data_IF_879618053620
#
_entry.id   IF_879618053620
#
_cell.length_a   1.000
_cell.length_b   1.000
_cell.length_c   1.000
_cell.angle_alpha   90.00
_cell.angle_beta   90.00
_cell.angle_gamma   90.00
#
_symmetry.space_group_name_H-M   'P 1'
#
loop_
_entity.id
_entity.type
_entity.pdbx_description
1 polymer ?
#
# COMPACT_ATOMS: atom_id res chain seq x y z
N UNK A 1 -12.91 37.18 -10.52
CA UNK A 1 -12.07 36.30 -10.11
C UNK A 1 -12.52 35.50 -8.43
N UNK A 2 -12.92 34.07 -9.30
CA UNK A 2 -13.47 33.60 -7.56
C UNK A 2 -12.50 33.31 -7.20
N UNK A 3 -12.27 33.10 -6.04
CA UNK A 3 -10.87 32.84 -4.42
C UNK A 3 -10.83 31.38 -5.09
N UNK A 4 -9.91 31.09 -5.73
CA UNK A 4 -9.63 29.24 -5.78
C UNK A 4 -9.37 28.95 -4.30
N UNK A 5 -8.73 29.37 -3.22
CA UNK A 5 -8.21 29.05 -1.79
C UNK A 5 -9.50 28.56 -0.81
N UNK A 6 -10.82 29.40 -1.52
CA UNK A 6 -11.82 28.55 -0.30
C UNK A 6 -12.09 26.56 -0.68
N UNK A 7 -11.55 26.40 -2.09
CA UNK A 7 -12.09 24.86 -2.40
C UNK A 7 -11.27 23.59 -2.19
N UNK A 8 -10.35 24.03 -1.49
CA UNK A 8 -9.57 23.07 -1.45
C UNK A 8 -9.61 23.03 0.22
N UNK A 9 -10.81 22.38 -0.01
CA UNK A 9 -11.05 21.55 1.91
C UNK A 9 -9.58 20.26 1.31
N UNK A 10 -8.52 20.45 2.16
CA UNK A 10 -7.26 19.25 2.17
C UNK A 10 -7.39 18.78 3.14
N UNK A 11 -7.87 17.66 3.26
CA UNK A 11 -7.45 16.61 4.36
C UNK A 11 -6.02 16.38 4.70
N UNK A 12 -5.79 17.32 5.38
CA UNK A 12 -4.38 17.78 5.97
C UNK A 12 -4.36 16.91 6.79
N UNK A 13 -3.36 15.19 6.71
CA UNK A 13 -3.29 14.10 7.10
C UNK A 13 -2.39 14.22 8.53
N UNK A 14 -1.19 15.40 8.11
CA UNK A 14 -0.24 15.75 8.73
C UNK A 14 -0.02 17.45 9.00
N UNK A 15 -0.36 18.21 10.16
CA UNK A 15 0.43 19.42 10.59
C UNK A 15 1.64 19.37 11.01
N UNK A 16 2.33 20.21 10.10
CA UNK A 16 3.77 20.65 11.02
C UNK A 16 4.22 20.86 12.07
N UNK A 17 5.00 20.98 12.80
CA UNK A 17 4.91 20.85 14.28
C UNK A 17 6.15 22.44 14.41
N UNK A 18 6.11 22.93 15.46
CA UNK A 18 6.45 24.43 15.96
C UNK A 18 8.29 24.38 15.61
N UNK A 19 8.38 25.65 15.02
CA UNK A 19 9.91 26.17 14.66
C UNK A 19 10.64 26.36 15.73
N UNK A 20 11.91 25.09 16.61
CA UNK A 20 12.63 26.20 17.44
C UNK A 20 13.96 26.32 16.54
N UNK A 21 14.40 27.60 17.07
CA UNK A 21 15.27 28.39 16.27
C UNK A 21 16.78 27.43 17.16
N UNK A 22 17.51 27.11 16.21
CA UNK A 22 18.88 26.57 16.45
C UNK A 22 19.64 27.42 14.94
N UNK A 23 20.93 27.98 15.41
CA UNK A 23 21.55 28.52 14.28
C UNK A 23 22.40 27.63 14.17
N UNK A 24 22.51 26.91 12.66
CA UNK A 24 23.20 26.35 11.64
C UNK A 24 22.51 26.09 10.41
N UNK A 25 23.22 26.88 9.15
CA UNK A 25 22.93 27.06 8.42
C UNK A 25 21.36 26.90 7.66
N UNK A 26 20.49 28.24 7.28
CA UNK A 26 19.37 27.93 7.15
C UNK A 26 18.96 26.98 5.87
N UNK A 27 18.41 25.92 6.17
CA UNK A 27 18.20 24.76 5.39
C UNK A 27 16.95 25.45 4.74
N UNK A 28 16.93 25.48 3.32
CA UNK A 28 15.56 26.48 2.63
C UNK A 28 14.40 25.21 2.99
N UNK A 29 13.53 25.34 3.58
CA UNK A 29 12.49 24.34 4.01
C UNK A 29 11.42 23.96 2.48
N UNK A 30 11.59 22.86 2.45
CA UNK A 30 11.44 22.36 1.05
C UNK A 30 9.53 21.72 1.44
N UNK A 31 9.13 21.91 0.09
CA UNK A 31 7.87 21.61 -0.03
C UNK A 31 7.72 20.35 -0.95
N UNK A 32 6.59 19.03 -0.45
CA UNK A 32 6.72 18.20 -1.04
C UNK A 32 5.16 17.43 -0.93
N UNK A 33 4.72 17.04 -2.15
CA UNK A 33 3.33 16.55 -2.42
C UNK A 33 3.37 15.34 -2.41
N UNK A 34 2.47 14.17 -2.07
CA UNK A 34 2.56 13.01 -2.26
C UNK A 34 1.06 12.34 -2.66
N UNK A 35 1.33 12.24 -3.25
CA UNK A 35 -0.42 12.18 -4.63
C UNK A 35 -0.23 10.50 -4.56
N UNK A 36 -1.41 10.39 -4.07
CA UNK A 36 -2.18 8.98 -3.60
C UNK A 36 -3.50 9.04 -4.22
N UNK A 37 -4.28 7.51 -4.35
CA UNK A 37 -5.71 7.22 -4.22
C UNK A 37 -6.01 6.03 -3.66
N UNK A 38 -7.54 6.50 -3.07
CA UNK A 38 -8.08 5.80 -2.01
C UNK A 38 -9.40 4.63 -3.25
N UNK A 39 -8.24 3.91 -3.98
CA UNK A 39 -8.41 3.32 -4.91
C UNK A 39 -7.83 1.78 -3.33
N UNK A 40 -8.41 1.58 -2.36
CA UNK A 40 -7.47 0.38 -1.44
C UNK A 40 -7.06 1.33 -0.28
N UNK A 41 -6.55 0.71 0.31
CA UNK A 41 -5.62 1.31 1.68
C UNK A 41 -4.19 1.12 1.49
N UNK A 42 -3.69 0.82 0.84
CA UNK A 42 -1.99 0.25 0.66
C UNK A 42 -1.40 1.86 0.34
N UNK A 43 -2.38 1.83 -1.11
CA UNK A 43 -0.89 3.23 -1.12
C UNK A 43 -1.27 4.50 -0.69
N UNK A 44 -2.35 4.53 0.23
CA UNK A 44 -2.50 5.73 1.22
C UNK A 44 -1.61 5.50 2.75
N UNK A 45 -1.20 3.83 3.01
CA UNK A 45 -0.47 3.94 3.78
C UNK A 45 0.73 3.94 3.66
N UNK A 46 1.34 3.50 2.50
CA UNK A 46 2.98 3.82 1.79
C UNK A 46 3.37 5.08 1.70
N UNK A 47 2.21 6.42 1.24
CA UNK A 47 2.25 7.56 1.48
C UNK A 47 2.19 8.17 2.75
N UNK A 48 2.07 7.68 4.39
CA UNK A 48 1.64 8.28 5.06
C UNK A 48 3.16 7.34 5.67
N UNK A 49 3.70 6.50 5.38
CA UNK A 49 4.84 6.11 5.92
C UNK A 49 5.90 7.07 5.30
N UNK A 50 6.11 7.37 4.33
CA UNK A 50 6.62 7.97 3.55
C UNK A 50 7.22 9.74 3.98
N UNK A 51 6.01 10.33 4.13
CA UNK A 51 5.73 11.20 5.12
C UNK A 51 6.17 11.05 6.58
N UNK A 52 5.72 10.32 6.83
CA UNK A 52 6.36 10.45 8.62
C UNK A 52 7.89 10.19 8.49
N UNK A 53 8.82 10.06 7.19
CA UNK A 53 10.09 9.60 7.27
C UNK A 53 10.66 10.46 6.98
N UNK A 54 10.35 11.31 6.14
CA UNK A 54 10.21 13.18 5.73
C UNK A 54 10.38 13.94 6.99
N UNK A 55 9.17 13.85 7.56
CA UNK A 55 9.35 14.89 8.70
C UNK A 55 10.22 14.44 9.80
N UNK A 56 10.57 12.80 9.39
CA UNK A 56 11.04 12.89 11.08
C UNK A 56 12.95 13.45 10.78
N UNK A 57 13.10 13.18 9.43
CA UNK A 57 14.22 12.98 8.94
C UNK A 57 15.09 14.70 8.62
N UNK A 58 13.70 15.58 8.23
CA UNK A 58 13.78 17.06 7.79
C UNK A 58 12.50 17.61 8.73
N UNK A 59 12.51 18.04 9.81
CA UNK A 59 11.54 18.47 10.12
C UNK A 59 11.23 20.02 10.00
N UNK A 60 11.82 20.82 9.02
CA UNK A 60 11.91 21.84 8.67
C UNK A 60 10.79 21.74 7.40
N UNK A 61 11.04 20.80 6.42
CA UNK A 61 10.29 20.78 5.27
C UNK A 61 8.78 20.59 5.24
N UNK A 62 7.80 20.65 4.03
CA UNK A 62 7.08 20.68 4.10
C UNK A 62 5.96 19.29 3.58
N UNK A 63 5.33 18.22 4.31
CA UNK A 63 4.74 17.12 3.28
C UNK A 63 3.53 17.14 3.29
N UNK A 64 2.82 16.90 2.04
CA UNK A 64 1.35 16.71 2.52
C UNK A 64 1.01 15.67 1.34
N UNK A 65 -0.15 14.42 2.55
CA UNK A 65 -0.21 13.33 1.71
C UNK A 65 -1.95 14.16 1.10
N UNK A 66 -2.10 13.83 -0.06
CA UNK A 66 -2.98 14.17 -1.44
C UNK A 66 -3.71 13.53 -1.94
N UNK A 67 -4.89 12.97 -1.63
CA UNK A 67 -5.83 12.00 -2.11
C UNK A 67 -6.43 12.81 -3.37
N UNK A 68 -5.91 12.12 -4.34
CA UNK A 68 -6.26 12.81 -6.01
C UNK A 68 -7.63 12.21 -5.98
N UNK A 69 -8.46 11.11 -5.90
CA UNK A 69 -9.64 10.73 -6.10
C UNK A 69 -11.10 11.10 -5.18
N UNK A 70 -10.30 11.15 -4.30
CA UNK A 70 -11.09 11.47 -3.11
C UNK A 70 -11.76 13.02 -3.06
N UNK A 71 -11.01 13.97 -3.56
CA UNK A 71 -11.25 15.19 -2.96
C UNK A 71 -12.45 15.86 -4.05
N UNK A 72 -14.00 16.43 -3.64
CA UNK A 72 -15.30 17.01 -3.60
C UNK A 72 -15.20 17.65 -4.98
N UNK A 73 -14.35 18.05 -6.17
CA UNK A 73 -14.76 19.03 -6.99
C UNK A 73 -15.16 18.15 -8.08
N UNK A 74 -15.65 17.00 -8.40
CA UNK A 74 -16.07 16.45 -9.36
C UNK A 74 -17.54 15.03 -9.16
N UNK A 75 -18.78 15.74 -9.40
CA UNK A 75 -19.79 14.00 -9.95
C UNK A 75 -19.10 13.50 -10.59
N UNK A 76 -18.18 13.44 -11.80
CA UNK A 76 -17.52 12.35 -12.34
C UNK A 76 -16.99 11.59 -11.49
N UNK A 77 -16.12 11.79 -10.20
CA UNK A 77 -14.83 10.94 -9.42
C UNK A 77 -15.84 9.91 -9.24
N UNK A 78 -17.34 10.23 -8.32
CA UNK A 78 -18.19 9.19 -8.22
C UNK A 78 -18.41 7.56 -9.29
N UNK A 79 -18.58 8.61 -10.46
CA UNK A 79 -18.86 7.31 -11.96
C UNK A 79 -17.25 7.00 -12.05
N UNK A 80 -16.51 7.23 -11.42
CA UNK A 80 -15.26 6.66 -12.42
C UNK A 80 -15.04 5.31 -11.18
N UNK A 81 -15.10 5.90 -9.85
CA UNK A 81 -14.89 5.41 -8.64
C UNK A 81 -15.87 3.94 -8.15
N UNK A 82 -17.08 3.95 -8.42
CA UNK A 82 -17.93 3.75 -8.54
C UNK A 82 -18.06 2.41 -10.25
N UNK A 83 -17.79 3.11 -10.76
CA UNK A 83 -17.67 2.15 -11.92
C UNK A 83 -16.72 0.89 -11.83
N UNK A 84 -15.11 1.55 -11.73
CA UNK A 84 -14.00 1.04 -11.31
C UNK A 84 -14.26 -0.60 -9.64
N UNK A 85 -14.88 0.00 -8.72
CA UNK A 85 -15.04 -0.90 -7.88
C UNK A 85 -16.51 -1.01 -8.21
N UNK A 86 -17.28 -1.11 -8.94
CA UNK A 86 -18.40 -2.38 -9.50
C UNK A 86 -17.64 -3.56 -10.52
N UNK A 87 -16.52 -2.82 -11.63
CA UNK A 87 -15.77 -3.43 -12.28
C UNK A 87 -15.16 -4.56 -11.52
N UNK A 88 -14.61 -4.97 -10.66
CA UNK A 88 -13.99 -5.41 -9.34
C UNK A 88 -14.81 -6.33 -9.14
N UNK A 89 -16.02 -5.75 -8.04
CA UNK A 89 -16.79 -6.67 -7.37
C UNK A 89 -17.57 -7.53 -8.36
N UNK A 90 -18.28 -6.93 -9.57
CA UNK A 90 -19.65 -7.86 -10.68
C UNK A 90 -19.08 -8.31 -11.44
N UNK A 91 -17.23 -8.49 -11.78
CA UNK A 91 -16.72 -8.77 -13.25
C UNK A 91 -15.33 -9.31 -13.02
N UNK A 92 -15.05 -9.61 -11.61
CA UNK A 92 -13.71 -10.22 -11.49
C UNK A 92 -12.95 -10.82 -12.22
N UNK A 93 -13.91 -11.85 -13.18
CA UNK A 93 -13.04 -12.56 -13.99
C UNK A 93 -12.93 -11.54 -15.98
N UNK A 94 -13.64 -10.51 -15.60
CA UNK A 94 -13.50 -9.36 -16.88
C UNK A 94 -12.31 -8.18 -16.65
N UNK A 95 -12.24 -8.33 -15.27
CA UNK A 95 -10.81 -7.34 -14.62
C UNK A 95 -9.72 -7.83 -14.87
N UNK A 96 -9.62 -9.27 -14.61
CA UNK A 96 -8.42 -10.08 -14.88
C UNK A 96 -8.22 -10.49 -16.54
N UNK A 97 -9.25 -10.14 -17.35
CA UNK A 97 -9.02 -10.43 -18.62
C UNK A 97 -8.97 -8.85 -18.74
N UNK A 98 -9.27 -8.28 -18.50
CA UNK A 98 -8.78 -6.41 -18.47
C UNK A 98 -7.48 -6.29 -18.50
N UNK A 99 -6.93 -6.93 -17.25
CA UNK A 99 -5.28 -6.78 -16.81
C UNK A 99 -4.51 -7.51 -17.42
N UNK A 100 -4.95 -8.37 -17.87
CA UNK A 100 -3.85 -9.36 -18.81
C UNK A 100 -3.85 -8.78 -20.52
N UNK A 101 -5.47 -8.86 -20.79
CA UNK A 101 -5.42 -8.29 -21.90
C UNK A 101 -5.00 -6.80 -22.19
N UNK A 102 -4.78 -5.69 -21.35
CA UNK A 102 -4.48 -4.48 -20.89
C UNK A 102 -2.87 -4.72 -21.62
N UNK A 103 -2.47 -5.11 -21.26
CA UNK A 103 -0.77 -5.70 -21.13
C UNK A 103 -0.91 -5.87 -22.45
N UNK A 104 -1.82 -5.98 -23.63
CA UNK A 104 -1.13 -5.91 -24.65
C UNK A 104 -2.43 -5.31 -25.82
N UNK A 105 -3.44 -4.72 -25.66
CA UNK A 105 -4.09 -4.30 -26.42
C UNK A 105 -3.85 -2.45 -26.42
N UNK A 106 -4.18 -1.86 -27.43
CA UNK A 106 -4.29 -0.61 -27.83
C UNK A 106 -5.56 0.02 -26.86
N UNK A 107 -6.54 -0.62 -26.85
CA UNK A 107 -7.77 -0.19 -25.82
C UNK A 107 -7.29 0.24 -24.20
N UNK A 108 -5.92 -0.39 -23.94
CA UNK A 108 -5.42 -0.37 -22.77
C UNK A 108 -5.03 1.12 -22.49
N UNK A 109 -4.18 1.32 -23.35
CA UNK A 109 -3.32 2.31 -23.88
C UNK A 109 -3.96 3.77 -23.65
N UNK A 110 -4.98 3.81 -25.02
CA UNK A 110 -5.78 4.31 -24.71
C UNK A 110 -6.50 4.65 -23.56
N UNK A 111 -7.38 4.14 -22.82
CA UNK A 111 -7.77 4.44 -21.40
C UNK A 111 -7.38 4.64 -20.65
N UNK A 112 -5.90 4.37 -20.58
CA UNK A 112 -5.05 5.43 -19.49
C UNK A 112 -5.08 6.74 -20.20
N UNK A 113 -4.51 6.76 -21.39
CA UNK A 113 -4.05 8.19 -21.77
C UNK A 113 -5.51 9.31 -21.83
N UNK A 114 -6.79 8.77 -21.70
CA UNK A 114 -7.85 9.24 -21.45
C UNK A 114 -8.28 9.84 -20.33
N UNK A 115 -8.17 8.69 -19.70
CA UNK A 115 -7.59 9.51 -17.68
C UNK A 115 -6.51 10.12 -17.12
N UNK A 116 -5.78 9.90 -17.75
CA UNK A 116 -4.28 11.04 -17.44
C UNK A 116 -4.54 12.41 -18.33
N UNK A 117 -5.62 12.50 -19.29
CA UNK A 117 -6.06 13.61 -19.96
C UNK A 117 -6.83 14.13 -18.91
N UNK A 118 -7.83 13.88 -18.53
CA UNK A 118 -9.16 14.34 -17.80
C UNK A 118 -8.38 14.85 -16.10
N UNK A 119 -7.33 14.02 -15.53
CA UNK A 119 -6.54 14.49 -14.67
C UNK A 119 -5.51 15.82 -14.31
N UNK A 120 -5.41 16.05 -16.01
CA UNK A 120 -3.78 16.71 -16.43
C UNK A 120 -4.27 18.26 -16.38
N UNK A 121 -5.40 18.91 -16.24
CA UNK A 121 -6.07 20.37 -15.55
C UNK A 121 -5.53 20.31 -14.41
N UNK A 122 -6.33 19.08 -13.55
CA UNK A 122 -6.52 19.54 -12.14
C UNK A 122 -4.71 19.62 -11.70
N UNK A 123 -4.30 18.68 -11.91
CA UNK A 123 -2.59 18.41 -11.71
C UNK A 123 -1.53 19.47 -11.79
N UNK A 124 -1.82 20.24 -13.23
CA UNK A 124 -1.53 21.66 -13.57
C UNK A 124 -1.81 22.65 -12.65
N UNK A 125 -3.01 22.96 -12.03
CA UNK A 125 -3.25 23.95 -11.12
C UNK A 125 -2.66 23.94 -10.10
N UNK A 126 -2.90 22.58 -9.01
CA UNK A 126 -2.33 22.19 -8.01
C UNK A 126 -0.95 22.40 -8.11
N UNK A 127 -0.08 22.22 -8.93
CA UNK A 127 1.43 22.81 -8.84
C UNK A 127 1.33 23.95 -9.33
N UNK A 128 1.14 25.00 -9.87
CA UNK A 128 1.30 26.19 -10.32
C UNK A 128 0.55 27.02 -9.07
N UNK A 129 -0.54 26.35 -8.34
CA UNK A 129 -1.15 27.41 -7.49
C UNK A 129 0.09 26.85 -5.83
N UNK A 130 0.85 25.65 -5.53
CA UNK A 130 1.23 25.32 -4.34
C UNK A 130 2.85 25.57 -4.68
N UNK A 131 3.33 25.39 -5.83
CA UNK A 131 4.86 25.46 -5.98
C UNK A 131 5.13 24.55 -5.34
N UNK A 132 5.05 23.28 -5.41
CA UNK A 132 6.34 22.30 -4.40
C UNK A 132 7.46 21.90 -5.36
N UNK A 133 8.49 21.56 -4.17
CA UNK A 133 10.15 21.62 -4.69
C UNK A 133 10.11 20.02 -5.62
N UNK A 134 9.10 18.76 -5.15
CA UNK A 134 9.19 17.61 -5.89
C UNK A 134 8.12 17.00 -5.92
N UNK A 135 7.49 16.41 -6.17
CA UNK A 135 6.38 15.12 -6.12
C UNK A 135 6.74 13.50 -5.60
N UNK A 136 5.65 13.19 -4.81
CA UNK A 136 6.04 11.65 -5.06
C UNK A 136 4.80 11.04 -5.42
N UNK A 137 4.65 10.02 -6.33
CA UNK A 137 3.15 9.13 -6.27
C UNK A 137 3.54 7.97 -6.03
N UNK A 138 2.09 7.15 -5.15
CA UNK A 138 2.21 6.20 -4.86
C UNK A 138 0.55 5.56 -5.43
N UNK A 139 0.51 6.22 -7.02
CA UNK A 139 -0.67 5.62 -7.35
C UNK A 139 -0.29 5.98 -8.77
N UNK A 140 -0.32 5.20 -9.89
CA UNK A 140 -0.24 5.44 -11.17
C UNK A 140 -1.27 6.69 -11.70
N UNK A 141 -2.26 6.68 -11.67
CA UNK A 141 -3.63 7.71 -12.22
C UNK A 141 -2.97 9.23 -11.77
N UNK A 142 -2.71 9.75 -10.39
CA UNK A 142 -2.13 11.12 -10.72
C UNK A 142 -0.43 11.28 -11.37
N UNK A 143 0.20 9.94 -11.09
CA UNK A 143 1.70 9.82 -11.71
C UNK A 143 1.65 10.44 -13.60
N UNK A 144 0.49 9.22 -14.35
CA UNK A 144 0.54 9.57 -15.34
C UNK A 144 0.00 10.87 -16.17
N UNK A 145 -0.90 11.84 -14.97
CA UNK A 145 -1.17 13.45 -15.25
C UNK A 145 0.45 13.62 -14.84
N UNK A 146 1.28 13.98 -14.27
CA UNK A 146 2.38 14.95 -13.93
C UNK A 146 3.24 14.42 -15.05
N UNK A 147 3.05 12.85 -15.62
CA UNK A 147 4.42 12.42 -16.37
C UNK A 147 3.78 13.46 -18.23
N UNK A 148 2.69 13.38 -18.22
CA UNK A 148 2.19 14.37 -19.13
C UNK A 148 2.63 15.67 -19.31
N UNK A 149 2.52 16.61 -18.22
CA UNK A 149 2.99 17.57 -17.84
C UNK A 149 4.22 17.88 -17.70
N UNK A 150 5.07 16.88 -17.81
CA UNK A 150 6.64 17.03 -17.59
C UNK A 150 6.97 16.95 -19.29
N UNK A 151 6.36 15.84 -19.96
CA UNK A 151 6.11 15.62 -21.55
C UNK A 151 6.27 16.83 -22.55
N UNK A 152 4.86 17.90 -21.81
CA UNK A 152 4.66 18.97 -22.82
C UNK A 152 6.10 20.19 -22.40
N UNK A 153 7.08 20.06 -21.27
CA UNK A 153 7.37 20.96 -20.84
C UNK A 153 6.86 22.26 -19.79
N UNK A 154 5.67 21.83 -19.67
CA UNK A 154 4.79 22.22 -18.88
C UNK A 154 5.31 22.75 -16.99
N UNK A 155 5.83 21.98 -16.46
CA UNK A 155 6.60 21.37 -15.56
C UNK A 155 7.95 21.07 -15.73
N UNK A 156 9.01 21.01 -14.66
CA UNK A 156 9.91 20.91 -14.38
C UNK A 156 10.80 20.03 -13.07
N UNK A 157 9.92 20.22 -12.43
CA UNK A 157 9.93 19.66 -10.64
C UNK A 157 9.86 18.56 -10.93
N UNK A 158 10.79 17.37 -9.64
CA UNK A 158 11.25 16.59 -10.01
C UNK A 158 9.71 15.87 -9.61
N UNK A 159 9.77 14.32 -10.25
CA UNK A 159 8.39 13.29 -9.91
C UNK A 159 9.09 12.06 -9.73
N UNK A 160 8.58 11.54 -8.66
CA UNK A 160 8.97 10.68 -8.51
C UNK A 160 7.99 9.22 -7.95
N UNK A 161 7.94 8.42 -8.70
CA UNK A 161 7.08 6.67 -8.72
C UNK A 161 7.80 5.71 -7.95
N UNK A 162 6.87 5.23 -6.56
CA UNK A 162 6.69 4.70 -6.08
C UNK A 162 5.53 3.41 -5.86
N UNK A 163 5.93 2.23 -6.43
CA UNK A 163 5.47 1.40 -6.55
C UNK A 163 5.20 0.57 -5.59
N UNK A 164 3.64 0.62 -5.28
CA UNK A 164 3.31 -0.57 -3.91
C UNK A 164 2.89 -1.54 -4.28
N UNK A 165 3.32 -2.71 -4.77
CA UNK A 165 2.87 -3.74 -5.16
C UNK A 165 4.22 -4.68 -5.88
N UNK A 166 4.19 -5.92 -5.54
CA UNK A 166 5.35 -7.00 -6.55
C UNK A 166 4.80 -7.32 -7.69
N UNK A 167 4.25 -6.46 -8.70
CA UNK A 167 4.14 -6.90 -10.27
C UNK A 167 3.78 -5.44 -10.09
N UNK A 168 4.13 -5.23 -11.79
CA UNK A 168 4.14 -4.15 -12.64
C UNK A 168 2.57 -3.77 -13.60
N UNK A 169 1.78 -2.49 -13.34
CA UNK A 169 0.69 -2.56 -13.93
C UNK A 169 1.51 -1.95 -15.30
N UNK A 170 1.29 -1.73 -16.51
CA UNK A 170 1.11 -1.08 -17.36
C UNK A 170 1.08 0.48 -17.33
N UNK A 171 0.26 0.50 -16.30
CA UNK A 171 -0.24 2.25 -15.58
C UNK A 171 0.72 2.89 -15.16
N UNK A 172 1.78 2.32 -14.95
CA UNK A 172 3.44 2.72 -13.97
C UNK A 172 4.38 3.06 -15.32
N UNK A 173 4.16 2.74 -16.49
CA UNK A 173 5.23 3.11 -17.39
C UNK A 173 5.49 4.48 -18.15
N UNK A 174 5.50 5.29 -17.06
CA UNK A 174 6.06 6.39 -17.28
C UNK A 174 7.46 7.48 -17.73
N UNK A 175 7.59 7.72 -18.87
CA UNK A 175 8.79 7.66 -18.83
C UNK A 175 9.37 9.24 -18.94
N UNK A 176 8.78 10.27 -18.41
CA UNK A 176 9.48 11.61 -17.73
C UNK A 176 9.09 11.54 -16.43
N UNK A 177 9.19 10.33 -15.59
CA UNK A 177 9.31 10.36 -14.00
C UNK A 177 10.76 10.73 -14.09
N UNK A 178 11.22 11.42 -13.05
CA UNK A 178 12.92 11.55 -12.61
C UNK A 178 12.77 10.45 -12.05
N UNK A 179 12.10 9.33 -11.46
CA UNK A 179 12.88 8.27 -10.82
C UNK A 179 11.61 7.39 -10.06
N UNK A 180 12.05 6.11 -10.20
CA UNK A 180 11.10 4.70 -9.65
C UNK A 180 11.79 4.55 -8.37
N UNK A 181 10.73 3.90 -7.38
CA UNK A 181 11.41 3.07 -6.05
C UNK A 181 10.17 1.85 -6.57
N UNK A 182 10.89 0.68 -6.65
CA UNK A 182 10.37 -0.84 -6.61
C UNK A 182 10.39 -1.49 -5.17
N UNK A 183 9.73 -2.43 -5.26
CA UNK A 183 9.75 -3.63 -4.34
C UNK A 183 11.60 -4.36 -4.32
N UNK A 184 11.44 -4.86 -5.54
CA UNK A 184 12.45 -6.04 -5.67
C UNK A 184 13.06 -5.99 -6.77
N UNK A 185 15.02 -6.35 -7.46
CA UNK A 185 15.42 -6.46 -8.31
C UNK A 185 14.94 -6.91 -9.34
N UNK A 186 14.04 -7.98 -8.91
CA UNK A 186 13.29 -8.25 -10.60
C UNK A 186 12.08 -7.19 -11.16
N UNK A 187 11.83 -6.22 -10.22
CA UNK A 187 10.84 -5.33 -10.83
C UNK A 187 11.74 -4.32 -11.25
N UNK A 188 13.11 -4.26 -10.84
CA UNK A 188 13.69 -2.92 -11.39
C UNK A 188 14.06 -3.94 -13.06
N UNK A 189 14.28 -4.81 -13.15
CA UNK A 189 14.86 -5.59 -14.39
C UNK A 189 13.90 -5.23 -15.44
N UNK A 190 12.27 -5.87 -14.71
CA UNK A 190 11.08 -5.56 -15.54
C UNK A 190 11.04 -4.23 -15.75
N UNK A 191 11.06 -2.91 -15.20
CA UNK A 191 11.04 -1.45 -15.33
C UNK A 191 12.09 -1.75 -17.15
N UNK A 192 13.34 -1.90 -16.65
CA UNK A 192 14.84 -1.76 -17.88
C UNK A 192 13.65 -2.60 -19.04
N UNK A 193 12.99 -3.37 -19.12
CA UNK A 193 12.49 -4.00 -20.52
C UNK A 193 11.50 -3.45 -20.74
N UNK A 194 10.62 -2.59 -20.23
CA UNK A 194 10.10 -1.40 -20.61
C UNK A 194 10.71 -0.24 -21.26
N UNK A 195 12.23 0.25 -21.59
CA UNK A 195 13.02 1.30 -21.51
C UNK A 195 13.09 2.19 -20.39
N UNK A 196 12.37 2.16 -19.61
CA UNK A 196 13.02 2.97 -18.25
C UNK A 196 15.02 2.83 -18.14
N UNK A 197 15.17 3.45 -18.07
CA UNK A 197 16.81 3.86 -17.50
C UNK A 197 16.82 3.42 -16.41
N UNK A 198 17.73 2.66 -16.14
CA UNK A 198 17.90 1.93 -14.92
C UNK A 198 18.91 2.64 -13.79
N UNK A 199 19.34 3.60 -14.32
CA UNK A 199 20.07 4.73 -13.36
C UNK A 199 19.08 5.82 -13.14
N UNK A 200 17.20 5.38 -13.38
CA UNK A 200 16.31 6.40 -12.32
C UNK A 200 15.25 5.39 -11.86
N UNK A 201 15.90 3.80 -11.40
CA UNK A 201 15.17 2.82 -10.83
C UNK A 201 16.01 2.35 -9.44
N UNK A 202 15.19 2.76 -8.34
CA UNK A 202 16.06 2.47 -7.31
C UNK A 202 15.20 1.17 -6.24
N UNK A 203 15.70 0.55 -5.64
CA UNK A 203 15.40 -1.05 -5.43
C UNK A 203 15.13 -0.73 -3.65
N UNK A 204 13.99 0.24 -3.30
CA UNK A 204 13.68 0.31 -2.27
C UNK A 204 12.56 -0.27 -1.17
N UNK A 205 12.21 -1.45 -1.77
CA UNK A 205 10.94 -2.04 -0.91
C UNK A 205 9.86 -1.53 -0.75
N UNK A 206 8.85 -1.76 -0.46
CA UNK A 206 7.22 -0.94 -0.56
C UNK A 206 7.34 -0.02 1.00
N UNK A 207 7.17 1.16 0.74
CA UNK A 207 7.16 2.11 2.11
C UNK A 207 6.17 1.25 3.46
N UNK A 208 6.93 1.10 4.28
CA UNK A 208 6.00 0.33 5.88
C UNK A 208 6.30 1.30 6.95
N UNK A 209 5.48 2.30 7.17
CA UNK A 209 5.36 2.61 8.87
C UNK A 209 6.30 2.15 9.49
N UNK A 210 7.13 3.10 10.16
CA UNK A 210 8.20 2.78 11.32
C UNK A 210 7.91 2.06 12.67
N UNK A 211 6.70 1.95 13.06
CA UNK A 211 5.44 1.44 14.14
C UNK A 211 5.98 -0.16 13.90
N UNK A 212 6.24 -0.41 12.85
CA UNK A 212 5.81 -2.11 11.97
C UNK A 212 7.45 -2.51 12.85
N UNK A 213 8.64 -1.49 12.42
CA UNK A 213 10.03 -1.97 12.40
C UNK A 213 10.78 -2.11 14.21
N UNK A 214 9.81 -1.04 14.77
CA UNK A 214 9.77 -0.94 16.34
C UNK A 214 9.02 -2.14 17.35
N UNK A 215 7.89 -2.33 16.71
CA UNK A 215 7.38 -3.68 17.46
C UNK A 215 7.87 -4.88 16.99
N UNK A 216 8.39 -5.01 15.36
CA UNK A 216 9.43 -6.33 15.17
C UNK A 216 10.16 -7.00 16.26
N UNK A 217 10.59 -5.74 16.97
CA UNK A 217 11.71 -6.26 18.60
C UNK A 217 10.97 -6.86 19.53
N UNK A 218 9.83 -6.60 19.87
CA UNK A 218 9.15 -7.07 20.59
C UNK A 218 8.34 -8.66 19.96
N UNK A 219 8.24 -9.36 18.97
CA UNK A 219 7.81 -10.08 18.59
C UNK A 219 8.19 -11.35 19.18
N UNK A 220 9.12 -11.29 19.85
CA UNK A 220 9.50 -13.31 20.67
C UNK A 220 8.65 -13.39 21.55
N UNK A 221 7.47 -12.30 22.26
CA UNK A 221 6.57 -12.73 23.00
C UNK A 221 5.18 -12.71 22.78
N UNK A 222 5.39 -13.19 21.60
CA UNK A 222 3.70 -13.46 20.88
C UNK A 222 2.93 -14.57 21.78
N UNK A 223 1.93 -14.08 21.64
CA UNK A 223 0.66 -15.30 21.92
C UNK A 223 0.14 -16.02 21.67
N UNK A 224 0.61 -17.36 22.08
CA UNK A 224 0.47 -19.09 21.14
C UNK A 224 -0.87 -19.23 20.94
N UNK A 225 -0.86 -19.61 19.49
CA UNK A 225 -2.19 -20.07 19.20
C UNK A 225 -3.00 -18.83 19.31
N UNK A 226 -2.48 -17.39 19.09
CA UNK A 226 -2.98 -16.31 18.74
C UNK A 226 -2.92 -15.91 17.26
N UNK A 227 -3.93 -15.86 16.51
CA UNK A 227 -4.08 -15.93 15.17
C UNK A 227 -4.74 -14.72 14.49
N UNK A 228 -3.92 -13.81 13.70
CA UNK A 228 -4.92 -12.56 13.76
C UNK A 228 -5.13 -12.88 12.17
N UNK A 229 -6.54 -12.06 11.87
CA UNK A 229 -7.41 -12.42 10.76
C UNK A 229 -7.45 -11.36 10.13
N UNK A 230 -7.65 -10.87 9.38
CA UNK A 230 -7.20 -9.32 8.34
C UNK A 230 -8.15 -9.63 6.74
N UNK A 231 -9.12 -8.77 6.09
CA UNK A 231 -9.54 -8.44 5.31
C UNK A 231 -9.13 -7.01 4.61
N UNK A 232 -7.60 -6.61 5.51
CA UNK A 232 -7.31 -5.18 4.22
C UNK A 232 -8.42 -4.15 5.10
N UNK A 233 -7.81 -2.81 4.55
CA UNK A 233 -8.49 -1.49 5.57
C UNK A 233 -9.81 -1.75 4.25
N UNK A 234 -10.36 -2.40 3.60
CA UNK A 234 -11.65 -2.26 2.95
C UNK A 234 -12.46 -3.82 3.54
N UNK A 235 -12.09 -4.26 4.57
CA UNK A 235 -12.38 -5.57 5.06
C UNK A 235 -13.25 -6.50 3.59
N UNK A 236 -12.19 -6.91 2.93
CA UNK A 236 -12.67 -7.81 1.67
C UNK A 236 -12.27 -8.86 1.87
N UNK A 237 -12.37 -9.94 1.57
CA UNK A 237 -11.39 -11.30 1.76
C UNK A 237 -12.70 -12.52 2.33
N UNK A 238 -13.97 -12.58 2.40
CA UNK A 238 -14.30 -13.76 3.25
C UNK A 238 -14.15 -14.02 4.55
N UNK A 239 -14.07 -12.98 5.38
CA UNK A 239 -13.26 -12.93 6.52
C UNK A 239 -14.16 -13.65 7.97
N UNK A 240 -15.41 -13.64 7.41
CA UNK A 240 -16.34 -14.43 8.12
C UNK A 240 -16.63 -16.47 8.19
N UNK A 241 -16.39 -16.59 6.56
CA UNK A 241 -16.28 -17.96 6.50
C UNK A 241 -14.84 -18.40 7.16
N UNK A 242 -13.71 -17.59 6.72
CA UNK A 242 -12.47 -18.13 7.11
C UNK A 242 -12.75 -18.43 8.70
N UNK A 243 -12.97 -17.20 9.55
CA UNK A 243 -12.78 -18.29 11.13
C UNK A 243 -14.03 -18.84 11.19
N UNK A 244 -14.95 -19.04 10.88
CA UNK A 244 -15.76 -20.24 11.07
C UNK A 244 -15.20 -21.55 10.91
N UNK A 245 -14.73 -21.84 9.64
CA UNK A 245 -13.54 -22.62 9.51
C UNK A 245 -12.13 -22.62 10.07
N UNK A 246 -11.48 -21.88 10.48
CA UNK A 246 -10.41 -21.58 11.71
C UNK A 246 -11.21 -22.26 13.15
N UNK A 247 -12.45 -22.15 13.67
CA UNK A 247 -12.79 -22.34 14.59
C UNK A 247 -12.89 -24.00 15.17
N UNK A 248 -12.59 -24.63 14.32
CA UNK A 248 -12.24 -26.20 13.89
C UNK A 248 -10.68 -26.68 14.30
N UNK A 249 -9.77 -25.21 14.63
CA UNK A 249 -8.16 -25.55 14.86
C UNK A 249 -7.96 -25.66 15.96
N UNK A 250 -7.92 -26.78 17.26
CA UNK A 250 -7.94 -27.07 18.52
C UNK A 250 -5.84 -26.37 18.92
N UNK A 251 -5.47 -25.91 17.76
CA UNK A 251 -4.13 -25.15 18.78
C UNK A 251 -4.22 -23.81 18.71
N UNK A 252 -5.53 -23.80 17.84
CA UNK A 252 -5.96 -21.83 18.29
C UNK A 252 -6.24 -21.60 19.36
N UNK A 253 -5.91 -20.79 20.15
CA UNK A 253 -6.21 -19.99 21.78
C UNK A 253 -7.00 -18.93 21.30
N UNK A 254 -7.08 -18.16 20.41
CA UNK A 254 -7.71 -16.43 20.45
C UNK A 254 -7.79 -16.36 18.69
N UNK A 255 -9.18 -15.38 18.32
CA UNK A 255 -8.62 -14.86 16.99
C UNK A 255 -8.50 -13.34 17.13
N UNK A 256 -7.51 -12.33 16.93
CA UNK A 256 -7.41 -11.09 16.78
C UNK A 256 -8.12 -11.22 15.00
N UNK A 257 -9.30 -10.13 15.18
CA UNK A 257 -9.98 -10.15 14.03
C UNK A 257 -10.19 -8.54 13.80
N UNK A 258 -9.82 -7.59 12.21
CA UNK A 258 -9.63 -6.31 12.16
C UNK A 258 -10.46 -6.43 10.71
N UNK A 259 -11.50 -5.89 11.06
CA UNK A 259 -12.75 -5.42 9.77
C UNK A 259 -12.47 -3.96 9.04
N UNK A 260 -11.09 -3.45 9.52
CA UNK A 260 -11.03 -2.80 8.76
C UNK A 260 -12.17 -1.34 8.84
N UNK A 261 -12.83 -0.75 7.70
CA UNK A 261 -13.43 0.36 7.61
C UNK A 261 -15.33 -0.58 7.15
N UNK A 262 -15.08 -1.79 6.95
CA UNK A 262 -16.26 -2.76 6.88
C UNK A 262 -17.35 -2.48 7.98
N UNK A 263 -18.54 -1.86 8.51
CA UNK A 263 -19.62 -1.69 9.61
C UNK A 263 -20.07 -2.88 9.50
N UNK A 264 -20.59 -3.34 7.94
CA UNK A 264 -21.59 -4.76 7.89
C UNK A 264 -20.53 -5.89 8.49
N UNK A 265 -19.11 -6.54 7.84
CA UNK A 265 -18.34 -7.06 8.49
C UNK A 265 -18.50 -7.05 9.52
N UNK A 266 -17.87 -6.01 10.66
CA UNK A 266 -17.61 -6.07 12.02
C UNK A 266 -18.96 -6.49 12.73
N UNK A 267 -20.14 -6.08 12.44
CA UNK A 267 -21.28 -6.38 12.82
C UNK A 267 -22.05 -8.08 13.00
N UNK A 268 -21.53 -8.41 11.81
CA UNK A 268 -21.35 -10.24 11.22
C UNK A 268 -20.64 -11.02 11.90
N UNK A 269 -19.23 -10.76 12.09
CA UNK A 269 -18.05 -11.27 12.76
C UNK A 269 -18.36 -11.05 14.34
N UNK A 270 -19.48 -10.10 15.09
CA UNK A 270 -19.78 -10.15 16.72
C UNK A 270 -20.70 -10.55 16.55
N UNK A 271 -21.41 -11.12 15.68
CA UNK A 271 -22.66 -12.04 15.87
C UNK A 271 -22.03 -13.52 16.01
N UNK A 272 -21.00 -13.72 15.17
CA UNK A 272 -20.43 -14.92 14.42
C UNK A 272 -19.24 -15.01 16.15
N UNK A 273 -18.40 -14.25 16.72
CA UNK A 273 -18.01 -14.67 18.34
C UNK A 273 -18.42 -14.99 19.58
N UNK A 274 -20.48 -14.99 19.08
CA UNK A 274 -20.91 -15.55 20.15
C UNK A 274 -20.85 -17.31 19.90
N UNK A 275 -20.90 -17.50 19.12
CA UNK A 275 -21.05 -19.06 18.58
C UNK A 275 -19.65 -19.79 18.55
N UNK A 276 -18.87 -19.09 18.84
CA UNK A 276 -17.33 -19.73 18.17
C UNK A 276 -17.03 -20.49 19.79
N UNK A 277 -16.18 -21.12 19.38
CA UNK A 277 -15.54 -22.31 20.46
C UNK A 277 -14.11 -21.38 21.02
N UNK A 278 -13.41 -20.40 19.47
CA UNK A 278 -12.27 -19.33 20.55
C UNK A 278 -12.63 -18.32 20.73
N UNK A 279 -12.26 -17.21 21.40
CA UNK A 279 -12.41 -15.90 22.17
C UNK A 279 -12.05 -15.20 20.71
N UNK A 280 -12.56 -13.75 20.55
CA UNK A 280 -12.59 -13.32 19.49
C UNK A 280 -12.42 -12.00 20.08
N UNK A 281 -11.11 -11.27 19.99
CA UNK A 281 -10.61 -9.87 20.15
C UNK A 281 -10.67 -8.98 18.60
N UNK A 282 -12.44 -8.34 18.25
CA UNK A 282 -12.35 -7.74 17.12
C UNK A 282 -12.17 -6.23 17.10
N UNK A 283 -12.28 -5.58 16.12
CA UNK A 283 -11.46 -4.64 15.68
C UNK A 283 -12.12 -3.99 14.75
N UNK A 284 -12.54 -2.65 14.68
CA UNK A 284 -13.07 -2.34 13.06
C UNK A 284 -11.38 -1.24 12.63
N UNK A 285 -11.29 -0.29 11.91
CA UNK A 285 -10.14 0.24 11.25
C UNK A 285 -9.39 0.73 12.67
N UNK A 286 -8.46 0.61 12.78
CA UNK A 286 -7.17 0.52 13.53
C UNK A 286 -5.82 0.72 13.05
N UNK A 287 -5.03 2.10 13.77
CA UNK A 287 -3.86 2.80 13.89
C UNK A 287 -3.08 1.59 14.38
N UNK A 288 -3.28 0.47 15.05
CA UNK A 288 -2.63 -0.27 16.42
C UNK A 288 -2.34 -1.71 15.73
N UNK A 289 -2.29 -2.00 14.35
CA UNK A 289 -2.00 -3.37 13.30
C UNK A 289 -0.35 -4.08 13.56
N UNK A 290 0.16 -3.32 13.96
CA UNK A 290 1.54 -3.61 14.24
C UNK A 290 1.78 -4.39 15.84
N UNK A 291 0.43 -3.71 16.55
CA UNK A 291 0.95 -4.35 18.05
C UNK A 291 -0.08 -5.48 18.40
N UNK A 292 -1.08 -5.50 17.33
CA UNK A 292 -1.79 -6.93 17.06
C UNK A 292 -0.51 -7.95 16.17
N UNK A 293 -0.01 -7.53 15.21
CA UNK A 293 0.92 -8.16 14.30
C UNK A 293 1.99 -8.98 15.63
N UNK A 294 2.30 -8.19 16.47
CA UNK A 294 3.58 -8.19 17.27
C UNK A 294 3.21 -9.56 18.63
N UNK A 295 2.14 -9.35 18.71
CA UNK A 295 1.12 -10.40 19.51
C UNK A 295 0.91 -11.60 18.95
N UNK A 296 0.25 -12.14 17.77
CA UNK A 296 0.10 -12.73 16.79
C UNK A 296 1.02 -13.55 16.29
N UNK A 297 0.44 -15.14 16.07
CA UNK A 297 1.73 -15.92 15.88
C UNK A 297 1.62 -16.49 14.51
N UNK A 298 0.64 -16.02 13.54
CA UNK A 298 0.33 -16.58 12.20
C UNK A 298 -1.11 -15.60 11.88
N UNK A 299 -0.81 -14.85 10.56
CA UNK A 299 -1.68 -14.03 10.22
C UNK A 299 -2.52 -14.38 8.86
N UNK A 300 -3.36 -14.97 8.68
CA UNK A 300 -4.55 -15.41 7.84
C UNK A 300 -5.14 -13.71 6.99
N UNK A 301 -4.89 -13.77 5.60
CA UNK A 301 -5.38 -12.49 4.94
C UNK A 301 -5.16 -12.74 3.46
N UNK A 302 -6.00 -11.78 2.84
CA UNK A 302 -5.66 -11.80 1.38
C UNK A 302 -4.30 -11.03 1.07
N UNK A 303 -4.41 -11.67 -0.31
CA UNK A 303 -2.65 -11.08 -0.45
C UNK A 303 -2.29 -9.85 -0.86
N UNK A 304 -2.66 -9.41 -0.32
CA UNK A 304 -2.76 -7.23 -0.51
C UNK A 304 -0.79 -6.82 0.29
N UNK A 305 -0.55 -6.11 -1.42
CA UNK A 305 0.93 -6.29 -1.22
C UNK A 305 1.68 -5.66 0.12
N UNK A 306 0.84 -4.34 0.57
CA UNK A 306 1.18 -3.63 1.89
C UNK A 306 0.47 -4.49 2.99
N UNK A 307 0.25 -5.20 3.31
CA UNK A 307 -0.23 -6.22 4.58
C UNK A 307 0.71 -7.09 4.23
N UNK A 308 1.47 -7.65 3.23
CA UNK A 308 2.17 -8.90 3.27
C UNK A 308 3.51 -8.18 3.64
N UNK A 309 4.24 -6.70 3.19
CA UNK A 309 5.14 -5.96 3.45
C UNK A 309 5.20 -5.88 4.67
N UNK A 310 3.87 -5.52 5.89
CA UNK A 310 4.48 -5.12 7.14
C UNK A 310 4.34 -6.06 7.77
N UNK A 311 3.50 -7.77 7.19
CA UNK A 311 4.11 -8.98 7.77
C UNK A 311 5.18 -9.42 7.79
N UNK A 312 5.62 -9.11 6.62
CA UNK A 312 7.37 -9.83 6.48
C UNK A 312 8.34 -8.78 6.94
N UNK A 313 7.88 -7.54 7.46
CA UNK A 313 8.74 -6.30 8.10
C UNK A 313 8.70 -7.57 9.95
N UNK A 314 7.47 -7.81 10.30
CA UNK A 314 7.04 -8.31 11.88
C UNK A 314 7.65 -9.74 11.73
N UNK A 315 8.23 -10.68 10.72
CA UNK A 315 8.63 -11.82 11.00
C UNK A 315 7.35 -12.70 11.01
N UNK A 316 6.12 -12.12 10.81
CA UNK A 316 4.96 -12.60 10.94
C UNK A 316 4.80 -13.92 9.75
N UNK A 317 4.80 -15.13 9.70
CA UNK A 317 3.97 -16.32 9.16
C UNK A 317 2.58 -15.39 8.81
N UNK A 318 2.65 -16.01 7.10
CA UNK A 318 1.38 -15.53 6.85
C UNK A 318 0.56 -16.87 5.81
N UNK A 319 -0.91 -17.32 5.89
CA UNK A 319 -1.56 -17.81 5.33
C UNK A 319 -2.66 -16.97 4.51
N UNK A 320 -2.18 -16.82 3.09
CA UNK A 320 -2.94 -16.30 2.15
C UNK A 320 -4.03 -16.88 1.70
N UNK A 321 -5.13 -16.40 1.58
CA UNK A 321 -6.19 -16.91 1.27
C UNK A 321 -7.75 -15.66 0.21
N UNK A 322 -8.40 -16.19 -0.31
CA UNK A 322 -9.28 -15.02 -1.41
C UNK A 322 -8.57 -14.67 -2.43
N UNK A 323 -7.46 -14.52 -2.97
CA UNK A 323 -6.82 -13.46 -4.01
C UNK A 323 -7.81 -13.32 -5.02
N UNK A 324 -7.61 -11.83 -5.07
CA UNK A 324 -8.90 -11.73 -5.90
C UNK A 324 -8.05 -11.35 -7.65
N UNK A 325 -8.10 -11.91 -8.51
CA UNK A 325 -7.40 -11.59 -9.60
C UNK A 325 -6.61 -10.63 -9.91
N UNK A 326 -5.40 -10.70 -11.03
CA UNK A 326 -4.58 -9.37 -11.26
C UNK A 326 -3.46 -9.55 -10.09
N UNK A 327 -3.29 -8.25 -9.63
CA UNK A 327 -1.74 -7.96 -8.77
C UNK A 327 -1.92 -8.56 -7.58
N UNK A 328 -2.93 -8.75 -6.71
CA UNK A 328 -3.09 -10.00 -5.76
C UNK A 328 -2.46 -11.55 -5.82
N UNK A 329 -2.41 -11.53 -7.00
CA UNK A 329 -2.25 -13.30 -7.38
C UNK A 329 -0.76 -12.81 -8.00
N UNK A 330 -0.21 -12.17 -8.47
CA UNK A 330 1.50 -11.99 -8.14
C UNK A 330 1.80 -11.52 -6.70
N UNK A 331 1.32 -10.65 -5.84
CA UNK A 331 1.56 -10.68 -4.75
C UNK A 331 1.99 -12.23 -3.80
N UNK A 332 1.03 -13.06 -3.97
CA UNK A 332 0.43 -14.20 -3.15
C UNK A 332 1.59 -15.26 -3.33
N UNK A 333 2.12 -15.35 -5.27
CA UNK A 333 3.09 -16.31 -5.80
C UNK A 333 4.27 -15.79 -5.14
N UNK A 334 4.78 -14.69 -5.08
CA UNK A 334 6.27 -13.59 -4.84
C UNK A 334 5.97 -14.46 -3.08
N UNK A 335 4.89 -13.75 -2.73
CA UNK A 335 5.56 -14.49 -1.04
C UNK A 335 5.74 -16.07 -0.60
N UNK A 336 4.68 -17.01 -1.48
CA UNK A 336 5.03 -18.10 -1.51
C UNK A 336 6.63 -18.58 -2.01
N UNK A 337 6.68 -17.88 -3.42
CA UNK A 337 8.04 -18.13 -3.64
C UNK A 337 9.29 -17.99 -2.61
N UNK A 338 8.96 -16.75 -1.94
CA UNK A 338 10.01 -16.13 -0.44
C UNK A 338 10.05 -17.46 0.26
N UNK A 339 8.96 -18.45 0.58
CA UNK A 339 8.88 -19.15 1.76
C UNK A 339 7.96 -18.38 2.72
N UNK A 340 7.68 -17.10 3.33
CA UNK A 340 7.02 -16.61 4.30
C UNK A 340 5.73 -17.03 4.12
N UNK A 341 5.16 -17.59 3.26
CA UNK A 341 3.77 -17.44 3.23
C UNK A 341 2.99 -18.88 2.62
N UNK A 342 2.16 -19.29 3.09
CA UNK A 342 1.55 -20.02 2.27
C UNK A 342 0.38 -19.87 1.43
N UNK A 343 0.57 -20.26 0.47
CA UNK A 343 -1.01 -19.46 -0.64
C UNK A 343 -2.16 -20.80 -0.88
N UNK A 344 -2.78 -20.58 -0.37
CA UNK A 344 -4.12 -21.69 -0.31
C UNK A 344 -5.10 -21.27 -1.25
N UNK A 345 -5.89 -22.51 -1.04
CA UNK A 345 -7.38 -22.37 -1.24
C UNK A 345 -8.16 -22.55 -0.23
N UNK A 346 -9.27 -21.63 -0.50
CA UNK A 346 -10.41 -21.59 0.85
C UNK A 346 -10.48 -23.39 1.77
N UNK A 347 -10.64 -24.51 1.01
CA UNK A 347 -10.97 -25.69 1.63
C UNK A 347 -9.43 -26.26 2.49
N UNK A 348 -8.04 -25.49 1.99
CA UNK A 348 -6.97 -26.11 2.69
C UNK A 348 -6.59 -25.17 3.79
N UNK A 349 -7.43 -23.88 4.41
CA UNK A 349 -6.90 -22.96 4.92
C UNK A 349 -6.92 -24.09 6.29
N UNK A 350 -7.95 -24.42 6.65
CA UNK A 350 -7.81 -25.00 8.22
C UNK A 350 -6.54 -25.88 8.62
N UNK A 351 -6.32 -27.14 7.34
CA UNK A 351 -5.32 -27.37 7.52
C UNK A 351 -3.51 -27.04 7.52
N UNK A 352 -3.63 -25.65 6.67
CA UNK A 352 -2.34 -25.60 6.54
C UNK A 352 -1.98 -24.33 7.86
N UNK A 353 -3.21 -23.84 8.24
CA UNK A 353 -3.13 -23.24 9.88
C UNK A 353 -2.72 -23.81 10.71
N UNK A 354 -2.96 -25.45 10.42
CA UNK A 354 -2.87 -26.25 12.04
C UNK A 354 -1.55 -26.93 11.70
N UNK A 355 -0.91 -27.12 10.69
CA UNK A 355 0.25 -27.59 10.84
C UNK A 355 1.42 -26.06 10.57
N UNK A 356 1.06 -25.24 10.21
CA UNK A 356 2.15 -24.12 10.91
C UNK A 356 2.01 -23.91 12.76
N UNK A 357 0.69 -24.24 12.84
CA UNK A 357 1.03 -23.90 14.80
C UNK A 357 1.76 -25.40 15.32
N UNK A 358 1.09 -26.63 14.82
CA UNK A 358 1.65 -27.46 15.47
C UNK A 358 3.38 -27.38 15.27
N UNK A 359 4.06 -27.65 14.38
CA UNK A 359 5.42 -26.99 13.78
C UNK A 359 6.15 -26.01 13.52
N UNK A 360 6.98 -25.91 15.40
CA UNK A 360 7.89 -24.58 15.80
C UNK A 360 8.58 -24.55 14.30
N UNK A 361 8.92 -25.24 14.12
CA UNK A 361 10.35 -25.33 12.66
C UNK A 361 10.34 -24.41 11.33
N UNK A 362 8.48 -25.08 10.93
CA UNK A 362 7.72 -24.87 9.47
C UNK A 362 7.93 -23.64 10.19
N UNK A 363 7.24 -22.84 11.11
CA UNK A 363 7.16 -21.54 11.72
C UNK A 363 8.06 -20.86 11.73
N UNK A 364 9.27 -21.44 12.30
CA UNK A 364 10.64 -20.85 12.58
C UNK A 364 11.55 -20.27 11.07
N UNK A 365 11.02 -21.53 10.06
CA UNK A 365 11.73 -21.03 8.51
C UNK A 365 10.64 -20.09 7.96
N UNK A 366 9.59 -20.11 7.91
CA UNK A 366 8.53 -18.87 7.42
C UNK A 366 9.22 -17.80 8.26
N UNK A 367 9.32 -17.14 9.24
CA UNK A 367 9.78 -16.30 9.57
C UNK A 367 11.21 -16.07 9.44
N UNK A 368 12.16 -16.71 9.24
CA UNK A 368 13.20 -16.35 8.53
C UNK A 368 13.17 -15.88 7.88
N UNK A 369 12.48 -16.63 6.94
CA UNK A 369 11.64 -16.50 5.15
C UNK A 369 11.60 -14.60 4.91
N UNK A 370 11.01 -14.58 5.78
CA UNK A 370 10.34 -13.08 5.83
C UNK A 370 11.76 -11.87 6.35
N UNK A 371 12.79 -12.25 6.56
CA UNK A 371 13.86 -11.14 6.84
C UNK A 371 14.53 -10.34 5.31
N UNK A 372 14.15 -10.94 4.24
CA UNK A 372 13.99 -9.90 2.98
C UNK A 372 13.42 -8.93 2.57
N UNK A 373 12.39 -8.46 3.95
CA UNK A 373 12.11 -7.06 3.53
C UNK A 373 12.94 -5.92 3.97
N UNK A 374 13.63 -4.89 3.12
CA UNK A 374 14.19 -4.16 3.33
C UNK A 374 14.17 -3.35 4.33
N UNK A 375 14.91 -3.34 5.42
CA UNK A 375 14.64 -2.17 7.28
C UNK A 375 14.50 -0.75 5.74
N UNK A 376 13.63 0.17 6.67
CA UNK A 376 13.66 1.28 6.34
C UNK A 376 13.42 1.49 5.06
N UNK A 377 12.42 1.19 4.52
CA UNK A 377 12.06 1.26 2.86
C UNK A 377 11.83 2.83 2.41
N UNK A 378 10.95 3.34 3.70
CA UNK A 378 10.19 4.57 3.66
C UNK A 378 11.26 5.96 3.90
N UNK A 379 12.35 5.43 4.58
CA UNK A 379 13.53 6.89 4.57
C UNK A 379 14.34 5.91 3.32
N UNK A 380 15.03 5.01 2.67
CA UNK A 380 15.26 4.96 1.55
C UNK A 380 14.33 5.84 0.29
N UNK A 381 13.21 5.53 0.00
CA UNK A 381 12.47 6.57 -0.44
C UNK A 381 12.57 8.16 -0.49
N UNK A 382 12.66 8.55 0.77
CA UNK A 382 12.79 9.85 1.01
C UNK A 382 14.10 10.43 0.73
N UNK A 383 15.21 9.40 0.84
CA UNK A 383 16.96 9.82 0.47
C UNK A 383 16.72 9.78 -1.38
N UNK A 384 16.16 9.03 -1.74
CA UNK A 384 16.01 9.31 -3.50
C UNK A 384 15.23 10.44 -3.68
N UNK A 385 14.06 10.97 -3.12
CA UNK A 385 13.23 12.21 -3.51
C UNK A 385 14.33 13.53 -3.07
N UNK A 386 15.52 13.94 -1.76
CA UNK A 386 16.04 14.60 -1.72
C UNK A 386 17.10 14.55 -2.54
N UNK A 387 17.77 13.29 -2.76
CA UNK A 387 18.85 13.24 -4.03
C UNK A 387 18.18 13.88 -5.07
N UNK A 388 17.13 13.36 -6.04
CA UNK A 388 16.48 14.43 -6.94
C UNK A 388 16.39 15.67 -7.02
N UNK A 389 15.48 16.20 -6.10
CA UNK A 389 15.15 17.24 -5.32
C UNK A 389 16.78 18.34 -5.14
N UNK A 390 17.76 17.92 -5.19
CA UNK A 390 19.31 18.39 -5.43
C UNK A 390 19.88 18.38 -6.70
N UNK A 391 19.22 18.07 -7.39
CA UNK A 391 20.18 18.01 -8.43
C UNK A 391 19.72 19.04 -9.72
N UNK A 392 18.41 19.65 -9.03
CA UNK A 392 17.83 21.05 -9.99
C UNK A 392 18.51 22.39 -9.20
#
# INVERSE_FOLDING_TARGET
>A
MRDVSADLRLYVIIEGGKVTKGRDEMEIARKFYIMTASIGTGHSQAARAIAEAIQRTHPADSVQVLDFVSSNLFSIDHIIKDGYLKMIDVFPEMYDHLYSDSQMSRFGQFSQKMLSLSFKRRMKNLIMATKPDAMIFTHPFPAGAADLLKAEGSISIPLLGVITDFDIHQLWIDRYLDGYCVATPDLKDLLETYDIDGSRIHVTGIPVRRAFYEKAKEREAFEKGTVLVMGGGLGLGNVVDNIARLDEVEEISKFIVVTGKNISLYEKVAALAEKLKHPVELHSYTNKVAEMMARSEILVTKPGALTCTEAMVMHLPMVLVNTLPGQERANAMHMKNLGCAEWVKRGELADSVRAILRDPLVRKKMADACSVASSGSADQVAKVLYDLARKQ
#
